data_IF_713897536108
#
_entry.id   IF_713897536108
#
_cell.length_a   1.000
_cell.length_b   1.000
_cell.length_c   1.000
_cell.angle_alpha   90.00
_cell.angle_beta   90.00
_cell.angle_gamma   90.00
#
_symmetry.space_group_name_H-M   'P 1'
#
loop_
_entity.id
_entity.type
_entity.pdbx_description
1 polymer ?
#
# COMPACT_ATOMS: atom_id res chain seq x y z
N UNK A 1 -9.71 15.08 -8.98
CA UNK A 1 -10.25 14.31 -7.74
C UNK A 1 -9.17 13.06 -8.00
N UNK A 2 -9.26 12.02 -8.60
CA UNK A 2 -8.00 10.61 -8.13
C UNK A 2 -6.67 11.21 -8.99
N UNK A 3 -6.37 11.67 -10.23
CA UNK A 3 -5.47 12.27 -10.90
C UNK A 3 -4.63 13.04 -9.89
N UNK A 4 -5.11 13.77 -9.33
CA UNK A 4 -4.18 14.52 -8.28
C UNK A 4 -3.52 14.15 -6.73
N UNK A 5 -4.39 12.73 -6.55
CA UNK A 5 -3.90 11.93 -5.45
C UNK A 5 -2.49 11.14 -5.72
N UNK A 6 -1.93 11.19 -7.29
CA UNK A 6 -0.60 10.50 -7.07
C UNK A 6 0.58 11.77 -7.08
N UNK A 7 0.48 13.09 -7.64
CA UNK A 7 1.24 14.14 -7.11
C UNK A 7 1.23 14.12 -5.52
N UNK A 8 0.23 15.13 -5.33
CA UNK A 8 0.19 14.71 -3.45
C UNK A 8 0.90 13.73 -2.70
N UNK A 9 0.50 12.10 -3.07
CA UNK A 9 1.32 11.10 -2.17
C UNK A 9 3.10 11.52 -2.63
N UNK A 10 3.12 11.31 -3.94
CA UNK A 10 4.71 12.00 -3.84
C UNK A 10 5.31 13.26 -2.98
N UNK A 11 4.72 14.14 -3.32
CA UNK A 11 4.87 14.94 -2.13
C UNK A 11 4.85 15.00 -0.74
N UNK A 12 4.04 13.93 -0.57
CA UNK A 12 4.22 13.67 1.12
C UNK A 12 5.92 12.49 1.06
N UNK A 13 5.85 11.63 -0.01
CA UNK A 13 7.39 10.71 0.15
C UNK A 13 8.75 11.70 -0.10
N UNK A 14 8.52 12.92 -0.46
CA UNK A 14 9.29 13.75 -0.87
C UNK A 14 9.76 14.17 1.22
N UNK A 15 8.46 14.77 1.71
CA UNK A 15 8.68 15.26 2.86
C UNK A 15 9.13 14.14 4.00
N UNK A 16 9.00 13.27 3.73
CA UNK A 16 9.35 11.81 4.91
C UNK A 16 10.46 11.44 4.22
N UNK A 17 11.24 11.49 3.05
CA UNK A 17 12.09 11.37 3.13
C UNK A 17 12.45 9.74 2.62
N UNK A 18 11.58 9.33 1.23
CA UNK A 18 11.69 8.27 1.11
C UNK A 18 11.82 8.16 -0.50
N UNK A 19 11.35 9.66 -1.25
CA UNK A 19 11.50 9.85 -2.51
C UNK A 19 12.36 8.84 -3.12
N UNK A 20 13.89 9.29 -3.09
CA UNK A 20 15.00 8.78 -3.81
C UNK A 20 15.24 7.42 -3.58
N UNK A 21 14.81 6.69 -2.53
CA UNK A 21 14.89 4.92 -2.24
C UNK A 21 14.43 4.50 -2.24
N UNK A 22 12.62 4.68 -2.77
CA UNK A 22 11.64 4.16 -3.00
C UNK A 22 10.61 3.66 -1.86
N UNK A 23 9.36 3.77 -2.59
CA UNK A 23 8.50 3.60 -1.68
C UNK A 23 6.93 2.55 -2.50
N UNK A 24 6.19 2.15 -1.67
CA UNK A 24 5.18 1.37 -2.17
C UNK A 24 3.60 2.43 -1.73
N UNK A 25 3.01 2.54 -2.55
CA UNK A 25 1.67 3.12 -2.45
C UNK A 25 0.82 1.90 -2.62
N UNK A 26 -0.09 1.72 -1.23
CA UNK A 26 -1.32 0.63 -1.25
C UNK A 26 -2.59 1.23 -1.08
N UNK A 27 -3.51 0.47 -2.05
CA UNK A 27 -5.04 0.97 -1.50
C UNK A 27 -6.32 -0.71 -0.58
N UNK A 28 -6.90 -0.76 0.25
CA UNK A 28 -7.44 -2.49 -0.05
C UNK A 28 -8.68 -1.99 -0.63
N UNK A 29 -9.54 -2.99 -1.00
CA UNK A 29 -10.59 -2.85 -1.18
C UNK A 29 -11.22 -4.25 -1.06
N UNK A 30 -12.44 -3.95 -0.19
CA UNK A 30 -13.20 -5.40 0.28
C UNK A 30 -12.34 -6.14 1.21
N UNK A 31 -13.02 -7.06 1.70
CA UNK A 31 -12.51 -8.18 2.55
C UNK A 31 -11.75 -8.61 1.94
N UNK A 32 -11.49 -9.83 0.89
CA UNK A 32 -9.90 -10.06 0.50
C UNK A 32 -8.61 -9.40 0.14
N UNK A 33 -9.45 -7.87 -0.09
CA UNK A 33 -8.10 -7.14 0.13
C UNK A 33 -7.94 -6.40 1.30
N UNK A 34 -8.52 -6.94 2.15
CA UNK A 34 -7.88 -6.87 3.61
C UNK A 34 -8.21 -5.15 4.29
N UNK A 35 -9.90 -4.59 3.69
CA UNK A 35 -10.09 -3.34 4.37
C UNK A 35 -10.64 -3.62 5.41
N UNK A 36 -10.37 -2.91 6.87
CA UNK A 36 -11.10 -3.02 7.54
C UNK A 36 -12.03 -1.15 8.39
N UNK A 37 -11.52 -0.54 6.99
CA UNK A 37 -12.24 1.05 7.59
C UNK A 37 -12.67 1.01 6.23
N UNK A 38 -14.06 1.14 6.09
CA UNK A 38 -14.85 1.40 4.75
C UNK A 38 -14.24 2.71 3.73
N UNK A 39 -13.18 3.53 3.77
CA UNK A 39 -13.75 5.21 3.59
C UNK A 39 -11.77 4.85 2.90
N UNK A 40 -12.31 5.68 1.46
CA UNK A 40 -10.86 5.50 0.76
C UNK A 40 -9.60 6.10 1.03
N UNK A 41 -8.37 4.89 1.50
CA UNK A 41 -7.18 5.44 2.05
C UNK A 41 -6.16 4.77 1.46
N UNK A 42 -4.94 5.72 1.25
CA UNK A 42 -3.80 4.62 0.59
C UNK A 42 -2.53 4.83 2.09
N UNK A 43 -2.17 3.60 1.71
CA UNK A 43 -0.82 3.27 2.70
C UNK A 43 0.29 3.77 1.92
N UNK A 44 1.58 4.42 2.38
CA UNK A 44 2.65 5.08 2.15
C UNK A 44 3.64 4.36 2.47
N UNK A 45 4.21 3.17 2.59
CA UNK A 45 5.65 2.36 2.91
C UNK A 45 6.77 2.37 2.42
N UNK A 46 7.57 2.78 3.71
CA UNK A 46 9.20 2.74 3.01
C UNK A 46 10.31 2.63 4.03
N UNK A 47 11.55 3.85 3.76
CA UNK A 47 12.16 3.42 4.89
C UNK A 47 13.32 2.42 4.98
N UNK A 48 12.88 1.05 3.99
CA UNK A 48 13.98 -0.21 3.54
C UNK A 48 13.27 -0.82 2.41
N UNK A 49 13.99 -2.22 1.94
CA UNK A 49 13.26 -2.95 1.07
C UNK A 49 12.19 -3.42 1.16
N UNK A 50 11.33 -3.47 0.48
CA UNK A 50 10.04 -3.95 0.98
C UNK A 50 9.90 -5.08 0.04
N UNK A 51 10.31 -6.30 0.79
CA UNK A 51 9.92 -7.22 0.64
C UNK A 51 8.29 -7.67 -0.50
N UNK A 52 8.52 -8.21 -1.42
CA UNK A 52 6.97 -9.06 -1.56
C UNK A 52 7.10 -10.50 -1.34
N UNK A 53 6.62 -10.96 -0.21
CA UNK A 53 6.08 -12.29 -0.05
C UNK A 53 4.74 -12.69 -0.58
N UNK A 54 4.93 -13.65 -1.85
CA UNK A 54 3.37 -14.40 -2.17
C UNK A 54 3.28 -15.01 -0.94
N UNK A 55 2.30 -14.56 0.12
CA UNK A 55 1.62 -15.15 0.86
C UNK A 55 0.14 -15.47 0.39
N UNK A 56 0.07 -16.43 -0.50
CA UNK A 56 -1.53 -17.17 -0.62
C UNK A 56 -1.08 -18.74 0.00
N UNK A 57 -1.30 -18.44 1.36
CA UNK A 57 -1.53 -19.80 1.49
C UNK A 57 -2.61 -20.14 1.72
N UNK A 58 -3.14 -21.63 0.85
CA UNK A 58 -4.30 -21.46 -0.01
C UNK A 58 -5.29 -21.92 1.03
N UNK A 59 -6.52 -21.19 1.28
CA UNK A 59 -7.36 -21.28 2.36
C UNK A 59 -8.11 -22.77 2.44
N UNK A 60 -7.89 -23.60 1.48
CA UNK A 60 -8.32 -24.88 1.39
C UNK A 60 -7.33 -25.57 2.04
N UNK A 61 -5.68 -25.59 2.78
CA UNK A 61 -5.20 -26.45 3.19
C UNK A 61 -5.57 -26.76 4.82
N UNK A 62 -6.90 -27.51 5.00
CA UNK A 62 -7.01 -28.40 6.02
C UNK A 62 -8.41 -28.39 6.07
N UNK A 63 -9.16 -29.12 4.96
CA UNK A 63 -10.47 -30.25 5.04
C UNK A 63 -10.05 -31.20 4.00
#
# INVERSE_FOLDING_TARGET
>A
MMADMTPFMQEVAVKVGIDKTGYRLITNNGNDGGQEIKHLHFHLLGGGKLIWSHQHEDPHKSI
#
